data_IF_024022414064
#
_entry.id   IF_024022414064
#
_cell.length_a   1.000
_cell.length_b   1.000
_cell.length_c   1.000
_cell.angle_alpha   90.00
_cell.angle_beta   90.00
_cell.angle_gamma   90.00
#
_symmetry.space_group_name_H-M   'P 1'
#
loop_
_entity.id
_entity.type
_entity.pdbx_description
1 polymer ?
#
# COMPACT_ATOMS: atom_id res chain seq x y z
N UNK A 1 32.86 10.62 -4.24
CA UNK A 1 32.62 11.86 -3.69
C UNK A 1 31.43 12.58 -4.40
N UNK A 2 30.75 13.28 -3.66
CA UNK A 2 29.17 13.67 -3.83
C UNK A 2 30.02 15.03 -4.31
N UNK A 3 28.70 15.39 -5.65
CA UNK A 3 28.79 16.27 -6.35
C UNK A 3 28.89 17.85 -5.23
N UNK A 4 28.17 18.04 -4.41
CA UNK A 4 28.59 19.01 -3.24
C UNK A 4 29.87 18.65 -3.06
N UNK A 5 30.94 18.11 -2.43
CA UNK A 5 32.16 17.67 -2.35
C UNK A 5 33.09 18.55 -2.97
N UNK A 6 32.82 17.82 -4.19
CA UNK A 6 33.54 18.30 -5.97
C UNK A 6 33.46 20.52 -6.00
N UNK A 7 31.95 20.52 -5.57
CA UNK A 7 31.63 21.80 -5.93
C UNK A 7 32.67 23.01 -5.14
N UNK A 8 32.24 22.05 -3.53
CA UNK A 8 33.13 23.00 -2.18
C UNK A 8 34.42 23.08 -2.77
N UNK A 9 35.14 22.04 -3.35
CA UNK A 9 36.83 21.90 -3.40
C UNK A 9 37.69 22.82 -4.79
N UNK A 10 35.79 22.83 -5.48
CA UNK A 10 35.98 24.03 -6.94
C UNK A 10 36.19 25.55 -6.20
N UNK A 11 35.26 25.76 -5.67
CA UNK A 11 35.16 26.77 -4.76
C UNK A 11 36.93 27.30 -4.30
N UNK A 12 37.31 26.42 -3.08
CA UNK A 12 38.31 26.80 -2.74
C UNK A 12 39.37 26.94 -3.64
N UNK A 13 39.54 26.22 -4.36
CA UNK A 13 40.76 26.28 -5.28
C UNK A 13 40.85 27.51 -6.27
N UNK A 14 39.39 27.99 -6.57
CA UNK A 14 39.59 29.66 -7.24
C UNK A 14 40.43 30.48 -6.37
N UNK A 15 40.50 30.30 -5.04
CA UNK A 15 41.43 31.53 -4.17
C UNK A 15 40.04 32.55 -4.09
N UNK A 16 39.02 33.20 -4.41
CA UNK A 16 38.12 34.11 -4.51
C UNK A 16 37.50 33.55 -3.53
N UNK A 17 36.83 34.28 -2.08
CA UNK A 17 36.34 33.78 -0.89
C UNK A 17 34.53 33.95 -1.35
N UNK A 18 34.47 35.10 -1.71
CA UNK A 18 33.21 34.94 -2.58
C UNK A 18 32.50 34.12 -3.45
N UNK A 19 33.05 33.08 -4.12
CA UNK A 19 33.24 31.86 -5.06
C UNK A 19 32.66 30.93 -4.14
N UNK A 20 33.83 30.75 -3.04
CA UNK A 20 33.65 29.98 -1.96
C UNK A 20 32.62 29.62 -1.46
N UNK A 21 32.48 31.01 -0.92
CA UNK A 21 31.68 31.01 0.40
C UNK A 21 29.86 30.09 -0.65
N UNK A 22 29.98 30.75 -1.55
CA UNK A 22 28.97 30.73 -2.51
C UNK A 22 28.67 28.67 -3.22
N UNK A 23 30.09 28.75 -3.30
CA UNK A 23 30.17 27.27 -3.83
C UNK A 23 29.64 26.08 -2.55
N UNK A 24 30.12 26.51 -1.51
CA UNK A 24 29.82 25.67 -0.22
C UNK A 24 27.92 26.15 -0.23
N UNK A 25 27.57 26.95 0.01
CA UNK A 25 26.08 27.40 0.16
C UNK A 25 25.23 26.37 -0.57
N UNK A 26 25.70 26.28 -2.54
CA UNK A 26 25.02 25.58 -3.02
C UNK A 26 25.29 24.02 -2.66
N UNK A 27 26.89 23.65 -2.47
CA UNK A 27 26.82 22.44 -2.16
C UNK A 27 26.02 22.06 -0.92
N UNK A 28 25.57 22.55 -0.07
CA UNK A 28 24.56 22.80 0.63
C UNK A 28 23.31 22.24 0.30
N UNK A 29 22.71 23.06 -0.47
CA UNK A 29 21.32 22.81 -1.20
C UNK A 29 21.07 21.58 -1.76
N UNK A 30 22.59 20.95 -3.12
CA UNK A 30 22.06 19.91 -3.51
C UNK A 30 22.17 19.01 -2.55
N UNK A 31 23.12 18.62 -1.45
CA UNK A 31 22.79 17.96 -0.45
C UNK A 31 21.58 17.91 0.03
N UNK A 32 21.11 18.85 0.41
CA UNK A 32 19.51 18.46 0.87
C UNK A 32 18.67 18.34 -0.31
N UNK A 33 18.34 18.49 -1.54
CA UNK A 33 17.98 18.04 -2.31
C UNK A 33 18.41 16.23 -2.41
N UNK A 34 19.55 16.26 -2.51
CA UNK A 34 19.63 14.30 -2.56
C UNK A 34 18.89 13.74 -1.48
N UNK A 35 19.19 14.48 -0.51
CA UNK A 35 18.40 13.68 0.67
C UNK A 35 17.06 13.48 0.79
N UNK A 36 16.51 14.64 0.33
CA UNK A 36 14.99 14.81 -0.43
C UNK A 36 14.39 13.82 -1.51
N UNK A 37 15.42 13.48 -2.21
CA UNK A 37 15.15 12.92 -3.33
C UNK A 37 15.71 11.21 -2.87
N UNK A 38 16.13 10.46 -1.94
CA UNK A 38 16.01 9.50 -1.31
C UNK A 38 14.83 9.17 -0.35
N UNK A 39 14.89 10.02 0.31
CA UNK A 39 13.49 9.84 1.15
C UNK A 39 12.06 9.58 0.06
N UNK A 40 12.36 10.21 -0.72
CA UNK A 40 10.57 10.26 -1.64
C UNK A 40 11.07 8.80 -2.18
N UNK A 41 11.91 8.20 -3.19
CA UNK A 41 11.94 7.13 -3.54
C UNK A 41 11.88 5.96 -2.46
N UNK A 42 12.31 6.25 -0.92
CA UNK A 42 11.86 5.11 0.09
C UNK A 42 10.19 5.32 0.12
N UNK A 43 9.79 6.27 0.36
CA UNK A 43 8.58 6.34 0.36
C UNK A 43 7.82 5.81 -0.89
N UNK A 44 8.05 6.07 -2.32
CA UNK A 44 7.56 5.60 -3.33
C UNK A 44 7.55 3.88 -3.06
N UNK A 45 8.85 3.19 -2.69
CA UNK A 45 9.03 1.77 -2.33
C UNK A 45 8.18 0.68 -1.35
N UNK A 46 7.97 1.72 -0.44
CA UNK A 46 6.98 1.48 0.69
C UNK A 46 5.76 1.75 0.32
N UNK A 47 4.82 3.16 -0.78
CA UNK A 47 4.14 2.74 -1.12
C UNK A 47 3.60 1.34 -2.02
N UNK A 48 4.59 1.15 -3.03
CA UNK A 48 4.71 0.13 -4.01
C UNK A 48 4.41 -1.32 -2.74
N UNK A 49 5.24 -1.39 -1.43
CA UNK A 49 4.59 -2.63 -0.95
C UNK A 49 3.76 -2.76 -0.28
N UNK A 50 2.90 -1.33 -0.03
CA UNK A 50 1.64 -1.37 0.27
C UNK A 50 0.59 -1.99 -0.84
N UNK A 51 0.46 -1.62 -1.69
CA UNK A 51 -0.25 -1.57 -2.74
C UNK A 51 -0.24 -3.26 -3.05
N UNK A 52 0.87 -3.34 -3.19
CA UNK A 52 1.03 -4.76 -3.22
C UNK A 52 0.54 -5.76 -2.14
N UNK A 53 0.73 -5.52 -0.69
CA UNK A 53 0.00 -6.49 -0.14
C UNK A 53 -1.29 -6.12 0.02
N UNK A 54 -2.04 -5.15 -0.42
CA UNK A 54 -3.78 -4.89 -0.74
C UNK A 54 -4.29 -6.03 -1.96
N UNK A 55 -3.46 -5.50 -3.17
CA UNK A 55 -3.87 -6.39 -3.97
C UNK A 55 -3.97 -7.94 -3.85
N UNK A 56 -2.58 -8.58 -3.25
CA UNK A 56 -2.72 -9.53 -2.79
C UNK A 56 -3.38 -10.11 -1.88
N UNK A 57 -3.94 -9.73 -0.80
CA UNK A 57 -4.93 -10.06 0.05
C UNK A 57 -6.52 -9.87 -0.99
N UNK A 58 -6.91 -8.87 -1.94
CA UNK A 58 -7.56 -8.74 -2.40
C UNK A 58 -7.63 -9.92 -3.25
N UNK A 59 -7.04 -10.29 -4.08
CA UNK A 59 -6.62 -11.79 -4.89
C UNK A 59 -6.74 -12.85 -3.98
N UNK A 60 -6.60 -12.96 -2.76
CA UNK A 60 -7.11 -13.59 -1.45
C UNK A 60 -8.31 -13.97 -1.24
N UNK A 61 -9.11 -13.42 -1.09
CA UNK A 61 -10.74 -13.01 -1.09
C UNK A 61 -11.73 -13.43 -2.55
N UNK A 62 -11.10 -13.33 -3.96
CA UNK A 62 -11.85 -13.77 -4.68
C UNK A 62 -12.22 -15.03 -4.51
N UNK A 63 -11.79 -15.64 -4.60
CA UNK A 63 -11.99 -17.47 -4.64
C UNK A 63 -13.06 -17.81 -3.60
N UNK A 64 -13.40 -16.89 -2.22
CA UNK A 64 -14.41 -17.01 -1.45
C UNK A 64 -15.90 -16.58 -2.26
N UNK A 65 -15.92 -15.47 -2.91
CA UNK A 65 -16.43 -14.29 -3.21
C UNK A 65 -16.95 -15.51 -4.63
N UNK A 66 -16.45 -16.03 -5.48
CA UNK A 66 -16.92 -16.78 -6.34
C UNK A 66 -17.53 -18.08 -6.18
N UNK A 67 -16.84 -18.77 -5.32
CA UNK A 67 -17.49 -19.89 -4.21
C UNK A 67 -18.88 -19.40 -3.63
N UNK A 68 -18.80 -18.48 -2.96
CA UNK A 68 -20.61 -18.06 -2.40
C UNK A 68 -21.61 -17.70 -3.52
N UNK A 69 -20.95 -16.75 -4.55
CA UNK A 69 -21.92 -16.53 -5.81
C UNK A 69 -22.47 -18.27 -6.27
N UNK A 70 -21.53 -18.87 -6.92
CA UNK A 70 -21.92 -20.08 -7.31
C UNK A 70 -22.80 -21.31 -6.20
N UNK A 71 -22.73 -21.11 -4.60
CA UNK A 71 -23.40 -21.79 -4.23
C UNK A 71 -25.34 -21.06 -4.52
N UNK A 72 -25.24 -19.87 -3.92
CA UNK A 72 -26.30 -19.02 -4.26
C UNK A 72 -27.10 -19.11 -5.74
N UNK A 73 -26.33 -19.14 -6.79
CA UNK A 73 -26.60 -19.43 -8.03
C UNK A 73 -27.08 -21.15 -8.45
N UNK A 74 -26.36 -21.88 -7.23
CA UNK A 74 -27.20 -23.36 -7.69
C UNK A 74 -28.67 -23.16 -6.85
N UNK A 75 -28.20 -22.81 -5.56
CA UNK A 75 -30.14 -22.71 -4.55
C UNK A 75 -30.79 -22.13 -5.56
N UNK A 76 -30.82 -21.31 -6.24
CA UNK A 76 -31.94 -20.29 -6.85
C UNK A 76 -32.51 -21.58 -8.22
N UNK A 77 -31.34 -21.90 -8.69
CA UNK A 77 -32.20 -22.81 -9.79
C UNK A 77 -32.62 -24.15 -9.18
N UNK A 78 -32.45 -25.09 -8.56
CA UNK A 78 -32.94 -25.78 -7.86
C UNK A 78 -34.07 -25.78 -7.29
N UNK A 79 -34.33 -24.37 -6.50
CA UNK A 79 -35.84 -23.65 -6.03
C UNK A 79 -36.50 -23.61 -7.28
N UNK A 80 -36.81 -23.22 -8.26
CA UNK A 80 -37.10 -23.48 -9.22
C UNK A 80 -37.37 -24.71 -9.89
N UNK A 81 -36.78 -25.61 -10.28
CA UNK A 81 -36.67 -26.89 -10.83
C UNK A 81 -37.24 -28.15 -9.60
N UNK A 82 -36.96 -27.90 -8.44
CA UNK A 82 -36.99 -29.08 -7.62
C UNK A 82 -36.88 -27.87 -5.98
N UNK A 83 -38.26 -27.70 -5.35
CA UNK A 83 -38.52 -27.24 -4.45
C UNK A 83 -38.64 -28.30 -3.25
N UNK A 84 -38.49 -29.13 -3.58
CA UNK A 84 -38.73 -30.51 -2.13
C UNK A 84 -37.29 -31.30 -2.04
N UNK A 85 -36.21 -30.91 -3.16
CA UNK A 85 -35.31 -31.42 -2.83
C UNK A 85 -34.29 -31.71 -1.71
N UNK A 86 -33.94 -32.74 -1.28
CA UNK A 86 -32.94 -32.63 0.11
C UNK A 86 -31.65 -32.03 -0.46
N UNK A 87 -31.29 -32.01 -1.59
CA UNK A 87 -29.92 -31.46 -1.93
C UNK A 87 -29.72 -29.89 -1.35
N UNK A 88 -31.15 -29.55 -1.41
CA UNK A 88 -31.23 -27.57 -0.94
C UNK A 88 -31.07 -27.40 0.56
N UNK A 89 -31.13 -28.62 1.66
CA UNK A 89 -30.89 -28.08 2.76
C UNK A 89 -29.03 -28.16 2.66
N UNK A 90 -28.84 -29.23 2.41
CA UNK A 90 -27.54 -29.63 2.10
C UNK A 90 -26.59 -28.06 1.63
N UNK A 91 -26.72 -27.64 0.41
CA UNK A 91 -26.51 -26.21 -0.41
C UNK A 91 -26.89 -25.37 0.28
N UNK A 92 -27.87 -25.03 1.08
CA UNK A 92 -27.98 -23.95 2.25
C UNK A 92 -27.22 -24.05 3.34
N UNK A 93 -27.14 -25.37 3.81
CA UNK A 93 -25.74 -25.18 4.92
C UNK A 93 -24.57 -25.17 4.53
N UNK A 94 -24.33 -25.24 3.33
CA UNK A 94 -23.00 -24.70 2.31
C UNK A 94 -22.57 -23.12 2.03
N UNK A 95 -23.76 -22.72 1.99
CA UNK A 95 -23.68 -21.35 1.73
C UNK A 95 -23.32 -20.78 2.78
N UNK A 96 -24.50 -21.31 4.26
CA UNK A 96 -23.83 -20.44 5.84
C UNK A 96 -22.10 -20.41 5.73
N UNK A 97 -21.47 -21.79 5.00
CA UNK A 97 -20.45 -22.04 5.87
C UNK A 97 -19.50 -20.84 4.88
N UNK A 98 -19.92 -20.81 3.58
CA UNK A 98 -19.68 -19.69 2.62
C UNK A 98 -19.35 -18.17 2.62
N UNK A 99 -20.22 -18.09 3.60
CA UNK A 99 -20.33 -16.84 4.05
C UNK A 99 -19.93 -16.49 5.14
N UNK A 100 -19.72 -17.73 6.08
CA UNK A 100 -18.68 -17.30 7.27
C UNK A 100 -16.73 -17.34 7.18
N UNK A 101 -16.78 -18.00 5.89
CA UNK A 101 -15.53 -18.09 5.15
C UNK A 101 -15.23 -16.73 4.69
N UNK A 102 -16.52 -16.19 3.75
CA UNK A 102 -16.36 -14.85 2.83
C UNK A 102 -16.04 -13.77 4.04
N UNK A 103 -17.01 -14.02 5.17
CA UNK A 103 -16.75 -12.83 5.96
C UNK A 103 -15.63 -12.23 6.52
N UNK A 104 -14.47 -13.73 7.31
CA UNK A 104 -13.45 -13.61 7.92
C UNK A 104 -12.42 -12.82 6.34
N UNK A 105 -12.39 -13.39 5.31
CA UNK A 105 -11.64 -13.15 4.08
C UNK A 105 -11.81 -11.42 3.90
N UNK A 106 -13.29 -10.92 4.15
CA UNK A 106 -13.49 -9.37 3.97
C UNK A 106 -12.67 -8.83 4.68
N UNK A 107 -12.94 -9.18 6.04
CA UNK A 107 -12.41 -8.76 7.44
C UNK A 107 -10.68 -8.31 7.45
N UNK A 108 -10.56 -9.45 6.89
CA UNK A 108 -8.86 -9.05 6.29
C UNK A 108 -8.31 -8.26 6.18
N UNK A 109 -8.96 -8.17 4.74
CA UNK A 109 -8.72 -7.32 3.74
C UNK A 109 -9.60 -5.81 4.27
N UNK A 110 -10.38 -5.39 4.70
CA UNK A 110 -11.13 -4.36 5.71
C UNK A 110 -9.61 -4.05 6.40
N UNK A 111 -9.07 -4.98 7.38
CA UNK A 111 -7.87 -4.53 8.31
C UNK A 111 -6.65 -4.60 7.56
N UNK A 112 -6.65 -4.52 7.01
CA UNK A 112 -5.21 -4.97 5.95
C UNK A 112 -5.01 -2.98 5.22
N UNK A 113 -6.71 -2.50 5.05
CA UNK A 113 -6.82 -1.25 4.13
C UNK A 113 -6.68 -0.35 5.08
N UNK A 114 -7.52 -0.41 6.49
CA UNK A 114 -7.38 0.32 7.75
C UNK A 114 -5.84 0.56 8.07
N UNK A 115 -4.83 -0.61 8.27
CA UNK A 115 -3.48 -0.40 8.78
C UNK A 115 -2.86 0.64 8.23
N UNK A 116 -3.30 0.10 6.49
CA UNK A 116 -2.53 0.90 5.85
C UNK A 116 -2.45 2.17 5.62
N UNK A 117 -3.87 2.86 5.93
CA UNK A 117 -4.37 3.78 5.99
C UNK A 117 -3.97 4.74 7.19
N UNK A 118 -3.95 4.31 8.39
CA UNK A 118 -3.01 4.53 10.19
C UNK A 118 -1.78 4.96 9.61
N UNK A 119 -1.10 4.50 8.63
CA UNK A 119 0.19 4.64 8.73
C UNK A 119 0.50 5.87 8.01
N UNK A 120 -0.49 6.28 6.60
CA UNK A 120 -0.44 7.30 6.37
C UNK A 120 -0.39 8.14 7.05
N UNK A 121 -1.46 8.34 7.46
CA UNK A 121 -2.12 9.69 9.12
C UNK A 121 -0.93 9.64 9.85
N UNK A 122 -0.24 8.81 10.18
CA UNK A 122 1.09 9.16 11.36
C UNK A 122 1.67 9.74 10.38
N UNK A 123 2.29 9.25 9.45
CA UNK A 123 3.60 9.92 8.60
C UNK A 123 3.32 11.27 8.19
N UNK A 124 2.07 11.49 8.21
CA UNK A 124 1.03 13.18 7.61
C UNK A 124 1.73 13.94 9.02
N UNK A 125 1.02 13.20 9.84
CA UNK A 125 1.20 14.03 11.21
C UNK A 125 2.53 14.32 11.76
N UNK A 126 3.42 13.40 11.57
CA UNK A 126 4.90 13.77 11.94
C UNK A 126 5.42 15.05 10.68
N UNK A 127 5.30 14.85 9.70
CA UNK A 127 5.48 15.95 8.84
C UNK A 127 5.17 17.06 8.93
N UNK A 128 4.12 17.47 9.52
CA UNK A 128 3.37 18.83 9.89
C UNK A 128 3.82 18.96 11.49
N UNK A 129 4.43 18.93 11.67
CA UNK A 129 5.01 19.49 13.04
C UNK A 129 6.10 20.61 12.80
N UNK A 130 6.28 21.25 12.72
CA UNK A 130 7.45 22.76 12.47
C UNK A 130 7.78 22.77 13.57
N UNK A 131 8.49 22.44 14.71
CA UNK A 131 9.40 22.69 15.90
C UNK A 131 10.75 22.65 15.92
#
# INVERSE_FOLDING_TARGET
MSIATQLSEWGEQTGDDAISDLSDKVGVILGELGEQEDSYAHTLDDSRAILKAIRNTEKSVQPSRDSKAKITDEIQKLKVKEPQSARLVVLEQELIRAEAENLVAEAQLTNVVSANRMLWRIDDASKSDPN
#
